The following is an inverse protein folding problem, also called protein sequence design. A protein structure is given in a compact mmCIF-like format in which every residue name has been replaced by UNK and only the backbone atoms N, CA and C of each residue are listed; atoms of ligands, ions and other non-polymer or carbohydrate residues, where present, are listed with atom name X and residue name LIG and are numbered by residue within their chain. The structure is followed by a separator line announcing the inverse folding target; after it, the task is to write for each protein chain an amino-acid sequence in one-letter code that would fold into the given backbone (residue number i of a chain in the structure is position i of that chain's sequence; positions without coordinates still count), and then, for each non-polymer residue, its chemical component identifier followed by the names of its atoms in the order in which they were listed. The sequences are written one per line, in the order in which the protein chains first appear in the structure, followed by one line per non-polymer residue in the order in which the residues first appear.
data_IF_781851526461
#
_entry.id   IF_781851526461
#
_cell.length_a   1.000
_cell.length_b   1.000
_cell.length_c   1.000
_cell.angle_alpha   90.00
_cell.angle_beta   90.00
_cell.angle_gamma   90.00
#
_symmetry.space_group_name_H-M   'P 1'
#
loop_
_entity.id
_entity.type
_entity.pdbx_description
1 polymer ?
#
# COMPACT_ATOMS: atom_id res chain seq x y z
N UNK A 1 7.80 40.19 3.64
CA UNK A 1 6.89 38.65 3.86
C UNK A 1 6.52 38.18 2.90
N UNK A 2 6.48 37.31 1.79
CA UNK A 2 5.28 36.68 0.78
C UNK A 2 4.30 36.01 1.89
N UNK A 3 2.76 36.37 1.45
CA UNK A 3 1.71 35.99 2.44
C UNK A 3 1.45 34.71 1.74
N UNK A 4 1.34 33.58 2.45
CA UNK A 4 1.64 32.12 2.19
C UNK A 4 0.19 31.97 1.56
N UNK A 5 0.01 31.21 0.24
CA UNK A 5 -0.90 31.12 -0.31
C UNK A 5 -2.18 30.11 0.22
N UNK A 6 -2.07 29.70 1.36
CA UNK A 6 -2.96 28.88 2.05
C UNK A 6 -4.18 30.01 2.98
N UNK A 7 -5.60 29.54 2.64
CA UNK A 7 -6.38 30.77 3.96
C UNK A 7 -6.27 30.19 4.72
N UNK A 8 -5.98 29.54 5.23
CA UNK A 8 -6.29 28.64 6.71
C UNK A 8 -5.01 29.35 7.17
N UNK A 9 -3.86 29.33 6.85
CA UNK A 9 -2.46 29.69 7.55
C UNK A 9 -2.99 31.54 7.94
N UNK A 10 -3.48 31.83 6.55
CA UNK A 10 -3.51 33.74 6.82
C UNK A 10 -4.13 33.63 8.13
N UNK A 11 -5.36 33.20 8.17
CA UNK A 11 -6.41 33.49 8.96
C UNK A 11 -5.79 33.01 10.65
N UNK A 12 -4.90 31.78 10.77
CA UNK A 12 -4.43 32.03 11.81
C UNK A 12 -3.46 32.85 12.36
N UNK A 13 -2.53 33.63 11.43
CA UNK A 13 -1.82 34.43 11.86
C UNK A 13 -1.98 35.95 11.99
N UNK A 14 -3.39 35.90 11.18
CA UNK A 14 -4.40 37.77 11.72
C UNK A 14 -4.47 37.36 13.11
N UNK A 15 -4.73 36.79 14.16
CA UNK A 15 -5.45 36.77 15.62
C UNK A 15 -3.74 36.76 16.59
N UNK A 16 -2.86 36.81 15.94
CA UNK A 16 -1.47 36.19 16.96
C UNK A 16 -0.69 38.38 17.10
N UNK A 17 -1.18 38.47 18.60
CA UNK A 17 -1.11 40.06 19.07
C UNK A 17 0.53 40.01 19.27
N UNK A 18 1.32 41.07 18.34
CA UNK A 18 2.86 41.71 18.51
C UNK A 18 3.05 40.41 19.91
N UNK A 19 3.08 40.20 20.91
CA UNK A 19 3.98 39.86 22.17
C UNK A 19 3.80 38.22 22.02
N UNK A 20 3.32 37.56 21.01
CA UNK A 20 3.29 35.80 20.76
C UNK A 20 4.27 35.88 19.96
N UNK A 21 4.36 36.84 18.85
CA UNK A 21 5.46 36.97 17.60
C UNK A 21 7.27 36.35 18.19
N UNK A 22 6.81 37.62 19.46
CA UNK A 22 8.75 37.44 19.92
C UNK A 22 8.86 36.12 20.61
N UNK A 23 7.95 35.37 21.32
CA UNK A 23 8.17 34.17 21.88
C UNK A 23 8.81 32.86 21.18
N UNK A 24 7.86 32.79 19.64
CA UNK A 24 8.06 31.66 18.76
C UNK A 24 9.49 31.86 18.15
N UNK A 25 9.92 33.60 17.98
CA UNK A 25 11.10 33.99 16.95
C UNK A 25 12.41 32.79 18.48
N UNK A 26 11.96 33.05 20.01
CA UNK A 26 13.08 32.83 20.89
C UNK A 26 13.34 31.38 20.97
N UNK A 27 12.44 30.61 20.72
CA UNK A 27 11.71 28.95 20.56
C UNK A 27 12.92 28.40 19.25
N UNK A 28 12.80 29.34 18.32
CA UNK A 28 13.69 28.86 16.79
C UNK A 28 15.21 29.33 17.09
N UNK A 29 15.81 30.10 17.50
CA UNK A 29 17.40 30.18 17.61
C UNK A 29 17.57 29.20 19.03
N UNK A 30 17.26 28.55 20.02
CA UNK A 30 17.07 28.07 20.59
C UNK A 30 17.21 26.45 20.18
N UNK A 31 16.82 26.09 19.22
CA UNK A 31 16.91 24.66 18.32
C UNK A 31 18.26 24.71 17.69
N UNK A 32 18.51 25.80 17.18
CA UNK A 32 19.35 26.20 16.10
C UNK A 32 20.92 25.80 16.69
N UNK A 33 21.20 26.63 18.38
CA UNK A 33 22.23 26.75 18.57
C UNK A 33 22.71 25.23 19.79
N UNK A 34 21.79 24.87 20.75
CA UNK A 34 21.50 23.87 21.58
C UNK A 34 22.28 22.31 20.98
N UNK A 35 22.99 22.12 20.01
CA UNK A 35 23.50 20.88 19.38
C UNK A 35 24.70 20.51 19.55
N UNK A 36 25.36 21.48 20.15
CA UNK A 36 27.17 21.65 20.13
C UNK A 36 27.77 21.52 21.38
N UNK A 37 27.05 21.48 22.65
CA UNK A 37 27.75 21.01 24.01
C UNK A 37 27.42 19.74 24.51
N UNK A 38 26.94 18.64 23.96
CA UNK A 38 27.02 17.82 25.18
C UNK A 38 28.11 16.52 24.29
N UNK A 39 29.30 17.20 23.70
CA UNK A 39 30.65 15.75 23.26
C UNK A 39 31.70 15.91 24.15
N UNK A 40 32.07 16.75 25.24
CA UNK A 40 33.21 17.33 26.41
C UNK A 40 32.51 17.19 27.74
N UNK A 41 32.73 16.33 28.53
CA UNK A 41 32.64 16.13 29.80
C UNK A 41 33.03 14.56 30.22
N UNK A 42 33.78 13.55 30.19
CA UNK A 42 33.98 12.28 30.80
C UNK A 42 35.00 12.65 31.17
N UNK A 43 35.59 12.88 32.70
CA UNK A 43 36.84 12.52 33.19
C UNK A 43 36.92 13.07 34.58
N UNK A 44 36.94 11.59 35.20
CA UNK A 44 37.31 11.48 37.09
C UNK A 44 37.68 12.92 37.92
N UNK A 45 36.71 12.97 38.82
CA UNK A 45 37.07 13.44 40.45
C UNK A 45 36.19 12.88 41.43
N UNK A 46 36.80 12.15 42.19
CA UNK A 46 36.90 11.49 43.98
C UNK A 46 35.96 12.45 44.70
N UNK A 47 35.06 12.35 45.19
CA UNK A 47 35.39 12.75 46.51
C UNK A 47 34.49 13.74 47.38
N UNK A 48 33.29 13.43 48.22
CA UNK A 48 33.45 14.16 49.66
C UNK A 48 31.81 14.10 49.45
N UNK A 49 31.45 13.67 50.98
CA UNK A 49 30.05 13.54 51.48
C UNK A 49 29.72 14.93 52.32
N UNK A 50 28.35 16.17 51.93
CA UNK A 50 27.98 16.56 52.77
C UNK A 50 26.48 16.14 52.73
N UNK A 51 25.97 16.08 54.08
CA UNK A 51 24.22 15.78 55.12
C UNK A 51 23.64 17.22 54.52
N UNK A 52 22.32 16.12 53.84
CA UNK A 52 21.00 16.77 54.04
C UNK A 52 21.26 17.79 55.68
N UNK A 53 19.90 18.94 54.72
CA UNK A 53 18.47 19.02 56.13
C UNK A 53 17.47 18.86 55.35
N UNK A 54 16.71 18.11 56.14
CA UNK A 54 15.07 18.40 55.71
C UNK A 54 14.05 19.81 55.44
N UNK A 55 13.58 19.87 54.72
CA UNK A 55 12.60 20.79 54.91
C UNK A 55 11.72 20.48 53.49
N UNK A 56 10.33 19.87 54.08
CA UNK A 56 8.87 19.63 53.37
C UNK A 56 8.57 21.07 52.92
N UNK A 57 8.07 21.25 51.73
CA UNK A 57 7.05 22.15 51.20
C UNK A 57 6.59 21.44 50.09
N UNK A 58 5.42 20.73 49.92
CA UNK A 58 4.36 20.24 48.92
C UNK A 58 4.17 21.30 48.00
N UNK A 59 5.19 22.10 47.26
CA UNK A 59 4.41 22.70 45.71
C UNK A 59 3.90 21.90 44.74
N UNK A 60 2.33 22.28 45.14
CA UNK A 60 1.26 22.04 44.00
C UNK A 60 1.97 22.42 42.75
N UNK A 61 2.60 22.10 41.54
CA UNK A 61 2.21 22.74 40.08
C UNK A 61 1.56 22.81 39.42
N UNK A 62 0.86 23.61 39.68
CA UNK A 62 -0.68 23.52 38.58
C UNK A 62 -0.35 23.26 37.44
N UNK A 63 1.19 23.68 36.26
CA UNK A 63 1.70 23.26 34.93
C UNK A 63 2.12 21.76 34.76
N UNK A 64 2.66 20.92 35.69
CA UNK A 64 3.11 19.48 35.97
C UNK A 64 2.12 18.88 34.83
N UNK A 65 0.96 19.34 34.69
CA UNK A 65 -0.26 18.43 33.53
C UNK A 65 0.04 18.40 32.48
N UNK A 66 0.95 17.23 31.61
CA UNK A 66 0.65 17.39 30.17
C UNK A 66 1.89 17.42 28.99
N UNK A 67 3.04 17.65 29.41
CA UNK A 67 4.23 16.95 28.52
C UNK A 67 4.30 15.54 28.42
N UNK A 68 3.09 15.02 27.79
CA UNK A 68 2.63 13.87 27.53
C UNK A 68 4.27 13.57 26.39
N UNK A 69 5.29 13.28 26.87
CA UNK A 69 6.14 12.72 26.11
C UNK A 69 5.55 12.11 24.66
N UNK A 70 6.32 13.04 23.58
CA UNK A 70 5.96 12.72 22.69
C UNK A 70 7.11 11.44 22.21
N UNK A 71 6.56 10.22 22.33
CA UNK A 71 7.57 8.97 22.16
C UNK A 71 6.94 9.66 20.41
N UNK A 72 9.02 9.63 19.93
CA UNK A 72 9.34 9.67 18.41
C UNK A 72 8.97 8.59 17.74
N UNK A 73 7.65 8.89 16.69
CA UNK A 73 7.04 8.17 15.86
C UNK A 73 8.18 7.61 14.91
N UNK A 74 7.52 6.30 14.74
CA UNK A 74 9.17 5.69 13.88
C UNK A 74 8.21 6.04 12.53
N UNK A 75 9.16 6.66 11.90
CA UNK A 75 9.32 6.92 10.53
C UNK A 75 9.05 5.55 9.80
N UNK A 76 8.53 5.22 8.89
CA UNK A 76 7.83 4.35 7.45
C UNK A 76 9.49 3.88 7.10
N UNK A 77 10.02 2.47 6.94
CA UNK A 77 11.35 2.28 5.98
C UNK A 77 10.59 1.39 4.86
N UNK A 78 11.64 0.96 3.48
CA UNK A 78 11.09 0.12 2.80
C UNK A 78 11.24 -1.11 3.49
N UNK A 79 12.22 -1.23 4.31
CA UNK A 79 12.13 -2.61 4.97
C UNK A 79 10.85 -2.98 5.75
N UNK A 80 10.28 -2.10 6.21
CA UNK A 80 8.91 -2.09 6.85
C UNK A 80 7.27 -2.61 5.60
N UNK A 81 8.02 -1.83 4.25
CA UNK A 81 6.50 -2.46 3.09
C UNK A 81 6.99 -3.62 2.80
N UNK A 82 8.32 -4.19 2.87
CA UNK A 82 8.56 -5.46 2.22
C UNK A 82 8.05 -6.67 3.19
N UNK A 83 8.28 -6.30 4.60
CA UNK A 83 8.00 -7.22 5.56
C UNK A 83 6.78 -7.51 5.94
N UNK A 84 5.85 -6.28 5.56
CA UNK A 84 4.61 -6.33 5.62
C UNK A 84 3.66 -7.25 4.75
N UNK A 85 4.55 -6.57 3.33
CA UNK A 85 3.94 -7.39 2.33
C UNK A 85 4.34 -8.92 1.88
N UNK A 86 5.08 -9.00 2.73
CA UNK A 86 5.55 -10.78 2.96
C UNK A 86 5.15 -11.37 3.69
N UNK A 87 4.18 -10.48 4.75
CA UNK A 87 2.98 -11.20 5.70
C UNK A 87 1.85 -11.51 5.24
N UNK A 88 1.69 -10.49 4.65
CA UNK A 88 0.12 -10.48 3.54
C UNK A 88 0.11 -11.72 2.43
N UNK A 89 1.40 -11.77 1.87
CA UNK A 89 1.48 -12.74 1.28
C UNK A 89 1.61 -14.19 1.45
N UNK A 90 2.28 -14.39 3.01
CA UNK A 90 2.34 -15.72 3.45
C UNK A 90 1.26 -16.20 3.94
N UNK A 91 -0.09 -15.03 4.41
CA UNK A 91 -1.09 -15.25 4.23
C UNK A 91 -1.85 -16.27 3.42
N UNK A 92 -1.72 -15.59 2.37
CA UNK A 92 -2.58 -15.57 0.95
C UNK A 92 -2.52 -16.89 0.25
N UNK A 93 -0.74 -17.13 0.29
CA UNK A 93 -0.73 -18.30 -0.42
C UNK A 93 -0.81 -19.82 0.62
N UNK A 94 -0.69 -19.14 2.49
CA UNK A 94 -1.52 -20.14 2.93
C UNK A 94 -3.09 -20.66 2.47
N UNK A 95 -4.05 -19.66 2.40
CA UNK A 95 -4.88 -19.52 2.04
C UNK A 95 -5.27 -20.38 0.43
N UNK A 96 -4.79 -20.02 0.34
CA UNK A 96 -4.34 -20.14 -2.03
C UNK A 96 -4.46 -21.87 -1.74
N UNK A 97 -3.02 -22.57 -1.51
CA UNK A 97 -2.84 -23.60 -1.08
C UNK A 97 -3.83 -24.53 -0.25
N UNK A 98 -5.01 -23.90 0.83
CA UNK A 98 -5.88 -24.48 1.43
C UNK A 98 -7.02 -24.47 0.49
N UNK A 99 -7.45 -23.59 -0.52
CA UNK A 99 -8.55 -23.65 -1.29
C UNK A 99 -8.36 -24.98 -2.68
N UNK A 100 -7.04 -24.93 -2.96
CA UNK A 100 -6.40 -25.32 -3.91
C UNK A 100 -6.39 -27.16 -3.37
N UNK A 101 -5.96 -27.42 -2.08
CA UNK A 101 -6.23 -29.02 -2.00
C UNK A 101 -7.44 -29.39 -1.43
N UNK A 102 -8.87 -28.26 -0.59
CA UNK A 102 -9.94 -29.13 0.00
C UNK A 102 -11.01 -28.47 -0.88
N UNK A 103 -10.78 -27.61 -1.94
CA UNK A 103 -12.43 -27.39 -2.82
C UNK A 103 -12.34 -28.35 -3.47
N UNK A 104 -13.78 -28.82 -3.70
CA UNK A 104 -13.75 -30.12 -5.08
C UNK A 104 -13.77 -29.04 -6.16
N UNK A 105 -13.18 -29.84 -7.69
CA UNK A 105 -13.33 -29.42 -8.70
C UNK A 105 -14.82 -28.97 -9.24
N UNK A 106 -15.88 -29.74 -8.78
CA UNK A 106 -16.99 -29.32 -9.25
C UNK A 106 -17.36 -27.77 -8.88
N UNK A 107 -17.23 -27.48 -7.64
CA UNK A 107 -17.85 -26.63 -7.38
C UNK A 107 -16.47 -25.07 -7.11
N UNK A 108 -15.38 -25.30 -7.28
CA UNK A 108 -14.69 -24.22 -7.96
C UNK A 108 -14.95 -23.07 -8.49
N UNK A 109 -15.36 -23.00 -9.31
CA UNK A 109 -16.26 -21.69 -10.26
C UNK A 109 -17.04 -21.40 -9.66
N UNK A 110 -18.12 -21.36 -8.90
CA UNK A 110 -19.14 -20.57 -8.53
C UNK A 110 -18.61 -20.05 -7.27
N UNK A 111 -18.16 -21.02 -6.17
CA UNK A 111 -16.86 -20.89 -5.06
C UNK A 111 -16.30 -19.83 -5.52
N UNK A 112 -15.28 -19.68 -6.54
CA UNK A 112 -14.65 -18.43 -6.52
C UNK A 112 -15.07 -17.07 -6.92
N UNK A 113 -16.18 -16.98 -7.78
CA UNK A 113 -17.10 -16.11 -8.24
C UNK A 113 -17.65 -15.43 -6.93
N UNK A 114 -18.05 -15.91 -5.95
CA UNK A 114 -18.63 -15.73 -4.64
C UNK A 114 -17.75 -15.08 -4.01
N UNK A 115 -16.28 -15.30 -3.78
CA UNK A 115 -15.21 -15.18 -3.12
C UNK A 115 -14.96 -13.86 -3.61
N UNK A 116 -14.98 -13.61 -5.23
CA UNK A 116 -14.22 -12.62 -5.53
C UNK A 116 -15.33 -11.32 -5.49
N UNK A 117 -16.07 -11.55 -5.60
CA UNK A 117 -17.35 -10.86 -4.92
C UNK A 117 -16.95 -9.78 -3.62
N UNK A 118 -16.83 -11.05 -2.95
CA UNK A 118 -16.22 -10.90 -1.04
C UNK A 118 -14.81 -9.71 -1.56
N UNK A 119 -14.66 -9.89 -2.03
CA UNK A 119 -12.68 -9.53 -1.90
C UNK A 119 -12.89 -8.08 -2.65
N UNK A 120 -13.60 -8.30 -4.14
CA UNK A 120 -13.49 -6.79 -4.35
C UNK A 120 -14.19 -5.91 -3.70
N UNK A 121 -15.58 -6.02 -2.74
CA UNK A 121 -15.95 -4.88 -2.05
C UNK A 121 -15.09 -4.75 -0.83
N UNK A 122 -14.63 -5.82 -0.32
CA UNK A 122 -13.44 -5.64 0.68
C UNK A 122 -12.15 -4.73 -0.09
N UNK A 123 -11.66 -5.27 -0.83
CA UNK A 123 -10.59 -4.18 -1.32
C UNK A 123 -11.05 -2.68 -2.02
N UNK A 124 -12.19 -2.62 -1.95
CA UNK A 124 -12.74 -1.20 -2.21
C UNK A 124 -13.08 -0.22 -0.87
N UNK A 125 -14.09 -1.03 -0.02
CA UNK A 125 -13.89 -0.65 1.38
C UNK A 125 -12.81 -0.18 2.02
N UNK A 126 -11.54 -1.02 1.85
CA UNK A 126 -10.16 -0.75 2.34
C UNK A 126 -9.48 0.45 1.52
N UNK A 127 -9.88 0.48 0.32
CA UNK A 127 -8.94 1.33 -0.36
C UNK A 127 -9.47 3.16 -0.13
N UNK A 128 -10.90 3.10 0.20
CA UNK A 128 -11.27 4.54 0.65
C UNK A 128 -11.53 4.84 2.14
N UNK A 129 -10.47 3.45 3.43
CA UNK A 129 -10.25 3.77 4.89
C UNK A 129 -9.21 4.73 4.58
N UNK A 130 -9.02 5.97 5.49
CA UNK A 130 -8.19 6.59 5.88
C UNK A 130 -6.56 6.14 6.31
N UNK A 131 -6.92 5.34 7.78
CA UNK A 131 -6.32 4.14 7.89
C UNK A 131 -6.21 2.85 8.12
N UNK A 132 -5.28 2.64 7.54
CA UNK A 132 -5.36 0.65 7.38
C UNK A 132 -4.55 0.10 8.67
N UNK A 133 -4.76 -0.85 9.31
CA UNK A 133 -3.99 -1.49 10.36
C UNK A 133 -3.83 -2.88 10.06
N UNK A 134 -2.98 -3.77 10.80
CA UNK A 134 -2.57 -5.42 10.14
C UNK A 134 -3.81 -6.18 10.21
N UNK A 135 -4.67 -5.91 10.94
CA UNK A 135 -5.89 -6.83 10.55
C UNK A 135 -7.04 -6.57 9.68
N UNK A 136 -6.66 -5.86 8.93
CA UNK A 136 -7.39 -5.06 7.99
C UNK A 136 -6.62 -5.67 6.92
N UNK A 137 -5.15 -5.32 6.59
CA UNK A 137 -4.43 -5.77 5.47
C UNK A 137 -4.43 -7.48 5.69
N UNK A 138 -4.10 -8.45 6.40
CA UNK A 138 -3.81 -9.57 6.85
C UNK A 138 -5.70 -10.35 6.50
N UNK A 139 -6.44 -9.45 6.92
CA UNK A 139 -7.97 -10.42 6.19
C UNK A 139 -8.22 -9.92 4.92
N UNK A 140 -7.10 -9.11 4.30
CA UNK A 140 -7.63 -9.16 3.04
C UNK A 140 -6.90 -9.75 1.89
N UNK A 141 -5.59 -10.81 2.96
CA UNK A 141 -4.92 -11.39 1.87
C UNK A 141 -5.19 -12.72 1.92
N UNK A 142 -5.90 -12.85 3.01
CA UNK A 142 -6.38 -14.52 3.19
C UNK A 142 -7.55 -14.48 2.84
N UNK A 143 -8.69 -13.68 2.49
CA UNK A 143 -9.69 -13.85 1.64
C UNK A 143 -9.04 -13.66 0.30
N UNK A 144 -8.41 -12.94 -0.06
CA UNK A 144 -7.71 -12.97 -1.83
C UNK A 144 -7.43 -14.02 -2.10
N UNK A 145 -6.35 -14.68 -1.06
CA UNK A 145 -6.26 -16.21 -1.37
C UNK A 145 -6.51 -17.11 -1.39
N UNK A 146 -7.97 -17.09 -0.86
CA UNK A 146 -9.53 -18.13 -1.23
C UNK A 146 -9.67 -17.89 -2.44
N UNK A 147 -9.65 -16.87 -3.20
CA UNK A 147 -10.07 -16.58 -4.48
C UNK A 147 -8.82 -16.69 -5.58
N UNK A 148 -7.49 -16.23 -5.41
CA UNK A 148 -6.03 -17.01 -5.84
C UNK A 148 -6.05 -18.35 -5.85
N UNK A 149 -6.32 -19.06 -5.08
CA UNK A 149 -6.11 -20.73 -4.94
C UNK A 149 -7.45 -21.43 -6.11
N UNK A 150 -8.33 -21.01 -5.46
CA UNK A 150 -9.80 -21.47 -6.80
C UNK A 150 -9.02 -21.13 -8.14
N UNK A 151 -8.62 -19.65 -8.60
CA UNK A 151 -8.64 -19.47 -10.11
C UNK A 151 -7.31 -20.05 -10.58
N UNK A 152 -6.33 -20.56 -9.32
CA UNK A 152 -5.14 -20.98 -9.94
C UNK A 152 -5.15 -22.09 -10.10
N UNK A 153 -6.24 -22.81 -9.32
CA UNK A 153 -7.21 -24.76 -9.70
C UNK A 153 -7.73 -24.97 -10.57
N UNK A 154 -8.31 -23.69 -11.26
CA UNK A 154 -9.53 -23.52 -12.31
C UNK A 154 -8.74 -23.47 -13.43
N UNK A 155 -7.46 -22.64 -13.72
CA UNK A 155 -6.73 -22.28 -14.73
C UNK A 155 -5.29 -23.97 -15.10
N UNK A 156 -5.24 -24.03 -14.31
CA UNK A 156 -4.42 -25.02 -14.07
C UNK A 156 -4.89 -26.61 -14.63
N UNK A 157 -6.34 -26.72 -14.50
CA UNK A 157 -7.22 -28.14 -14.93
C UNK A 157 -7.76 -28.01 -16.23
N UNK A 158 -7.29 -26.72 -16.61
CA UNK A 158 -7.68 -26.61 -18.40
C UNK A 158 -6.17 -26.59 -19.11
N UNK A 159 -5.28 -26.14 -18.35
CA UNK A 159 -3.96 -25.81 -18.55
C UNK A 159 -3.03 -26.09 -18.05
N UNK A 160 -2.50 -27.30 -17.86
CA UNK A 160 -1.44 -27.75 -17.10
C UNK A 160 -0.15 -27.31 -16.65
N UNK A 161 0.41 -26.98 -15.82
CA UNK A 161 1.47 -26.23 -15.80
C UNK A 161 0.95 -24.65 -16.02
N UNK A 162 0.13 -24.38 -16.04
CA UNK A 162 0.08 -22.66 -16.85
C UNK A 162 0.25 -21.48 -15.32
N UNK A 163 0.08 -22.51 -13.98
CA UNK A 163 0.37 -21.35 -12.67
C UNK A 163 1.65 -20.93 -12.30
N UNK A 164 2.63 -22.19 -12.92
CA UNK A 164 4.24 -22.16 -12.78
C UNK A 164 4.09 -20.74 -13.53
N UNK A 165 4.15 -21.43 -14.57
CA UNK A 165 4.56 -19.95 -15.95
C UNK A 165 3.94 -18.85 -15.11
N UNK A 166 2.42 -18.78 -14.44
CA UNK A 166 2.23 -16.97 -14.74
C UNK A 166 2.38 -16.40 -13.16
N UNK A 167 3.32 -17.62 -12.11
CA UNK A 167 3.94 -17.13 -11.16
C UNK A 167 5.15 -16.46 -11.58
N UNK A 168 5.78 -17.00 -12.35
CA UNK A 168 7.38 -16.72 -12.75
C UNK A 168 7.24 -15.96 -13.81
N UNK A 169 6.40 -15.26 -14.33
CA UNK A 169 6.06 -14.09 -15.84
C UNK A 169 5.28 -12.48 -14.61
N UNK A 170 4.89 -13.29 -13.54
CA UNK A 170 4.54 -11.97 -12.50
C UNK A 170 5.51 -11.42 -12.02
N UNK A 171 6.50 -12.41 -11.34
CA UNK A 171 7.90 -12.07 -11.23
C UNK A 171 8.56 -11.28 -11.75
N UNK A 172 8.92 -11.78 -12.94
CA UNK A 172 9.82 -10.92 -14.11
C UNK A 172 9.33 -9.66 -14.34
N UNK A 173 8.02 -9.67 -14.43
CA UNK A 173 7.34 -7.90 -14.80
C UNK A 173 7.70 -7.41 -13.44
N UNK A 174 7.83 -8.13 -12.76
CA UNK A 174 7.31 -7.05 -11.41
C UNK A 174 9.09 -6.85 -11.09
N UNK A 175 9.95 -7.80 -11.53
CA UNK A 175 11.14 -7.25 -11.12
C UNK A 175 12.08 -6.56 -12.34
N UNK A 176 11.47 -6.44 -13.52
CA UNK A 176 11.94 -5.77 -14.76
C UNK A 176 11.50 -3.97 -14.06
N UNK A 177 10.08 -4.19 -13.86
CA UNK A 177 9.71 -2.88 -13.70
C UNK A 177 10.00 -1.71 -12.26
N UNK A 178 10.53 -2.73 -11.53
CA UNK A 178 11.48 -1.91 -10.06
C UNK A 178 13.12 -1.85 -10.57
N UNK A 179 13.72 -2.58 -11.51
CA UNK A 179 14.79 -2.65 -12.44
C UNK A 179 15.00 -1.10 -13.22
N UNK A 180 13.73 -0.88 -13.95
CA UNK A 180 13.76 -0.33 -15.05
C UNK A 180 13.25 1.34 -13.80
N UNK A 181 12.05 0.76 -13.12
CA UNK A 181 11.90 2.29 -11.68
C UNK A 181 13.31 3.20 -11.29
N UNK A 182 13.83 2.21 -10.79
CA UNK A 182 15.78 2.36 -10.02
C UNK A 182 16.38 2.98 -11.24
N UNK A 183 16.36 2.84 -12.26
CA UNK A 183 17.81 2.90 -13.66
C UNK A 183 16.93 4.26 -14.09
N UNK A 184 15.57 4.29 -13.81
CA UNK A 184 15.31 5.15 -15.27
C UNK A 184 15.12 6.85 -14.04
N UNK A 185 15.34 6.96 -12.92
CA UNK A 185 14.86 7.18 -11.74
C UNK A 185 13.13 8.33 -12.18
N UNK A 186 12.14 7.04 -11.99
CA UNK A 186 10.90 7.12 -12.23
C UNK A 186 10.19 7.68 -11.13
N UNK A 187 10.35 7.94 -10.17
CA UNK A 187 10.29 8.27 -9.07
C UNK A 187 9.66 9.72 -8.93
N UNK A 188 11.03 10.22 -9.50
CA UNK A 188 11.13 11.59 -10.77
C UNK A 188 9.87 12.57 -11.47
N UNK A 189 9.52 11.12 -12.07
CA UNK A 189 8.56 11.51 -13.10
C UNK A 189 6.91 11.19 -12.75
N UNK A 190 7.12 10.39 -12.11
CA UNK A 190 5.76 10.07 -11.65
C UNK A 190 5.59 11.10 -10.32
N UNK A 191 4.14 11.60 -11.06
CA UNK A 191 4.02 13.46 -10.13
C UNK A 191 2.26 13.04 -10.05
N UNK A 192 1.66 13.96 -9.99
CA UNK A 192 0.49 14.48 -9.53
C UNK A 192 -1.05 13.65 -10.82
N UNK A 193 0.19 14.92 -11.82
CA UNK A 193 -1.03 14.41 -13.52
C UNK A 193 -1.03 12.40 -13.81
N UNK A 194 0.67 12.39 -13.52
CA UNK A 194 0.78 10.91 -13.63
C UNK A 194 -0.46 9.74 -12.98
N UNK A 195 -0.26 10.40 -11.97
CA UNK A 195 -1.13 9.12 -10.80
C UNK A 195 -2.71 9.56 -10.73
N UNK A 196 -2.90 11.01 -11.50
CA UNK A 196 -4.60 10.85 -11.62
C UNK A 196 -4.81 10.21 -13.28
N UNK A 197 -4.09 10.60 -14.03
CA UNK A 197 -4.96 9.67 -15.46
C UNK A 197 -4.47 8.37 -15.34
N UNK A 198 -3.35 7.82 -14.80
CA UNK A 198 -3.64 6.24 -14.19
C UNK A 198 -4.80 5.89 -13.50
N UNK A 199 -5.41 6.29 -12.73
CA UNK A 199 -6.58 6.71 -11.64
C UNK A 199 -7.59 6.30 -12.19
N UNK A 200 -8.11 7.23 -13.42
CA UNK A 200 -8.85 7.74 -14.14
C UNK A 200 -8.84 6.25 -15.27
N UNK A 201 -7.60 5.97 -15.49
CA UNK A 201 -7.74 4.84 -16.87
C UNK A 201 -8.04 3.35 -15.69
N UNK A 202 -7.53 3.41 -14.96
CA UNK A 202 -8.05 1.89 -13.55
C UNK A 202 -9.57 2.11 -13.27
N UNK A 203 -9.92 3.25 -13.09
CA UNK A 203 -11.57 3.71 -12.82
C UNK A 203 -12.22 3.02 -14.10
N UNK A 204 -11.86 3.84 -15.28
CA UNK A 204 -12.67 3.19 -16.85
C UNK A 204 -12.47 1.74 -16.55
N UNK A 205 -11.29 1.24 -16.43
CA UNK A 205 -11.21 -0.69 -16.69
C UNK A 205 -12.27 -1.23 -15.92
N UNK A 206 -12.11 -0.74 -14.14
CA UNK A 206 -12.99 -1.37 -13.96
C UNK A 206 -14.20 -0.72 -13.81
N UNK A 207 -14.68 0.08 -14.47
CA UNK A 207 -16.05 0.33 -14.70
C UNK A 207 -16.58 -0.63 -16.00
N UNK A 208 -15.81 -0.86 -17.29
CA UNK A 208 -15.66 -1.55 -18.05
C UNK A 208 -16.25 -3.28 -17.85
N UNK A 209 -15.15 -3.48 -16.67
CA UNK A 209 -15.30 -4.82 -16.19
C UNK A 209 -16.88 -4.94 -15.48
N UNK A 210 -16.83 -4.15 -14.53
CA UNK A 210 -18.25 -4.11 -13.91
C UNK A 210 -19.81 -4.20 -14.71
N UNK A 211 -19.37 -3.75 -15.82
CA UNK A 211 -20.69 -4.00 -16.83
C UNK A 211 -20.75 -5.14 -17.28
N UNK A 212 -19.32 -5.61 -17.92
CA UNK A 212 -19.19 -7.07 -18.81
C UNK A 212 -19.67 -7.85 -17.70
N UNK A 213 -19.20 -7.84 -16.15
CA UNK A 213 -19.71 -8.84 -15.39
C UNK A 213 -21.63 -8.72 -15.19
N UNK A 214 -22.22 -7.27 -15.26
CA UNK A 214 -23.06 -7.54 -14.99
C UNK A 214 -23.64 -7.68 -16.29
N UNK A 215 -23.88 -7.64 -17.43
CA UNK A 215 -23.76 -8.48 -18.80
C UNK A 215 -24.00 -9.95 -18.54
N UNK A 216 -22.99 -10.29 -18.12
CA UNK A 216 -22.69 -11.80 -17.61
C UNK A 216 -23.82 -12.28 -16.88
N UNK A 217 -24.22 -11.89 -15.57
CA UNK A 217 -25.05 -12.36 -14.54
C UNK A 217 -26.79 -12.13 -15.64
N UNK A 218 -26.93 -11.68 -16.17
CA UNK A 218 -28.14 -11.53 -16.63
C UNK A 218 -28.04 -12.55 -18.35
N UNK A 219 -27.52 -12.84 -18.85
CA UNK A 219 -26.73 -13.64 -19.85
C UNK A 219 -26.61 -15.02 -20.10
N UNK A 220 -26.73 -15.46 -18.35
CA UNK A 220 -26.28 -16.96 -18.22
C UNK A 220 -24.93 -16.96 -18.59
N UNK A 221 -23.80 -16.38 -18.31
CA UNK A 221 -22.62 -16.28 -18.09
C UNK A 221 -22.35 -15.57 -19.32
N UNK A 222 -22.50 -15.91 -20.10
CA UNK A 222 -21.44 -14.86 -21.24
C UNK A 222 -22.05 -12.91 -21.07
N UNK A 223 -20.59 -12.55 -20.80
CA UNK A 223 -20.23 -10.97 -20.82
C UNK A 223 -20.60 -10.67 -22.46
N UNK A 224 -19.94 -9.58 -22.56
CA UNK A 224 -19.50 -8.88 -23.57
C UNK A 224 -18.30 -9.38 -24.43
N UNK A 225 -18.05 -10.46 -24.24
CA UNK A 225 -16.51 -10.98 -24.58
C UNK A 225 -15.65 -10.06 -24.35
N UNK A 226 -15.31 -9.40 -23.73
CA UNK A 226 -14.43 -8.82 -22.91
C UNK A 226 -13.06 -9.76 -22.28
N UNK A 227 -13.69 -10.31 -21.56
CA UNK A 227 -12.87 -11.63 -20.91
C UNK A 227 -13.15 -12.29 -20.99
N UNK A 228 -12.98 -13.51 -22.61
CA UNK A 228 -12.73 -14.98 -22.97
C UNK A 228 -11.82 -15.21 -22.02
N UNK A 229 -11.48 -16.25 -22.09
CA UNK A 229 -9.80 -17.68 -21.48
C UNK A 229 -9.83 -18.17 -22.86
N UNK A 230 -8.65 -18.87 -23.03
CA UNK A 230 -8.12 -20.18 -23.82
C UNK A 230 -7.65 -19.28 -24.97
N UNK A 231 -7.76 -20.23 -25.91
CA UNK A 231 -6.99 -20.36 -27.91
C UNK A 231 -8.06 -19.22 -28.57
N UNK A 232 -9.68 -19.78 -28.26
CA UNK A 232 -10.38 -19.38 -29.02
C UNK A 232 -10.57 -18.21 -28.12
N UNK A 233 -9.76 -17.33 -27.78
CA UNK A 233 -10.43 -15.97 -27.48
C UNK A 233 -10.28 -14.72 -28.57
N UNK A 234 -11.07 -13.89 -28.74
CA UNK A 234 -11.55 -12.58 -29.64
C UNK A 234 -10.28 -12.29 -29.43
N UNK A 235 -10.40 -11.54 -30.77
CA UNK A 235 -8.62 -10.30 -31.01
C UNK A 235 -8.72 -9.08 -29.76
N UNK A 236 -10.48 -8.61 -29.49
CA UNK A 236 -10.88 -7.87 -28.58
C UNK A 236 -10.58 -8.21 -26.96
N UNK A 237 -11.28 -9.53 -26.54
CA UNK A 237 -10.32 -10.46 -25.52
C UNK A 237 -9.16 -10.01 -25.12
N UNK A 238 -8.29 -10.39 -26.33
CA UNK A 238 -6.61 -10.27 -26.30
C UNK A 238 -6.14 -8.69 -25.83
N UNK A 239 -6.21 -7.72 -26.71
CA UNK A 239 -6.14 -6.77 -26.66
C UNK A 239 -6.63 -6.08 -24.80
N UNK A 240 -7.83 -6.38 -24.37
CA UNK A 240 -8.23 -5.47 -23.50
C UNK A 240 -7.16 -6.61 -22.09
N UNK A 241 -6.81 -7.90 -22.30
CA UNK A 241 -6.01 -7.81 -21.63
C UNK A 241 -4.69 -7.35 -21.73
N UNK A 242 -3.94 -7.44 -22.45
CA UNK A 242 -2.46 -6.40 -23.01
C UNK A 242 -2.67 -5.25 -22.10
N UNK A 243 -3.97 -4.60 -22.47
CA UNK A 243 -4.11 -3.15 -22.13
C UNK A 243 -4.14 -3.48 -20.39
N UNK A 244 -4.70 -4.50 -19.71
CA UNK A 244 -4.80 -4.52 -18.35
C UNK A 244 -3.71 -5.01 -17.78
N UNK A 245 -2.39 -5.82 -18.20
CA UNK A 245 -1.10 -6.05 -17.97
C UNK A 245 -0.26 -4.55 -18.04
N UNK A 246 -0.26 -3.97 -19.12
CA UNK A 246 -0.44 -3.05 -19.07
C UNK A 246 -0.32 -1.32 -17.76
N UNK A 247 -1.55 -1.53 -17.44
CA UNK A 247 -1.97 -0.75 -16.32
C UNK A 247 -1.66 -1.45 -15.04
N UNK A 248 -1.70 -2.41 -15.11
CA UNK A 248 -0.87 -3.49 -13.64
C UNK A 248 0.34 -2.75 -13.33
N UNK A 249 1.22 -2.56 -14.77
CA UNK A 249 2.67 -2.43 -14.40
C UNK A 249 2.87 -0.96 -14.20
N UNK A 250 1.74 -0.35 -15.15
CA UNK A 250 1.90 1.29 -14.51
C UNK A 250 1.41 1.28 -13.04
N UNK A 251 0.66 0.86 -12.43
CA UNK A 251 -0.10 1.00 -11.15
C UNK A 251 1.22 0.36 -10.41
N UNK A 252 1.85 -0.67 -10.63
CA UNK A 252 3.59 -1.09 -9.86
C UNK A 252 4.33 -0.11 -9.89
N UNK A 253 4.24 0.83 -10.96
CA UNK A 253 5.47 1.94 -10.79
C UNK A 253 4.88 2.48 -10.09
N UNK A 254 3.56 3.16 -9.84
CA UNK A 254 3.08 4.41 -8.80
C UNK A 254 2.98 3.78 -7.77
N UNK A 255 2.92 2.44 -7.17
CA UNK A 255 3.22 2.03 -5.82
C UNK A 255 4.35 1.77 -5.56
N UNK A 256 5.75 1.66 -6.52
CA UNK A 256 7.27 2.38 -5.81
C UNK A 256 7.40 3.45 -5.76
N UNK A 257 6.51 4.16 -6.39
CA UNK A 257 6.81 5.86 -5.63
C UNK A 257 5.74 6.20 -4.97
N UNK A 258 5.03 5.94 -4.19
CA UNK A 258 4.43 6.20 -3.46
C UNK A 258 4.77 5.83 -2.08
N UNK A 259 5.47 4.70 -2.36
CA UNK A 259 6.36 3.92 -1.39
C UNK A 259 8.12 4.68 -0.99
N UNK A 260 8.30 4.72 -1.87
CA UNK A 260 9.36 6.13 -2.30
C UNK A 260 9.37 7.53 -1.28
N UNK A 261 8.52 7.43 -2.44
CA UNK A 261 7.49 9.63 -1.47
C UNK A 261 7.42 9.61 -0.05
N UNK A 262 7.04 8.26 0.38
CA UNK A 262 6.43 8.32 2.00
C UNK A 262 7.71 8.34 2.42
N UNK A 263 8.79 7.09 2.17
CA UNK A 263 9.72 7.21 3.06
C UNK A 263 10.68 8.37 3.37
N UNK A 264 10.94 9.20 1.97
CA UNK A 264 11.32 10.45 2.15
C UNK A 264 10.80 11.29 2.98
N UNK A 265 9.46 11.56 2.97
CA UNK A 265 8.50 12.54 3.70
C UNK A 265 8.64 12.12 5.42
N UNK A 266 8.99 10.88 5.52
CA UNK A 266 9.26 10.45 6.88
C UNK A 266 7.75 10.17 7.63
N UNK A 267 6.64 9.79 6.57
CA UNK A 267 5.12 9.01 7.13
C UNK A 267 5.74 8.42 8.65
N UNK A 268 4.54 7.86 9.22
CA UNK A 268 4.43 7.45 10.77
C UNK A 268 4.67 5.71 9.72
N UNK A 269 4.99 4.49 10.62
CA UNK A 269 5.30 3.42 10.28
C UNK A 269 4.17 2.55 10.05
N UNK A 270 2.49 3.00 10.59
CA UNK A 270 1.59 2.39 10.41
C UNK A 270 0.91 2.92 8.94
N UNK A 271 1.59 3.44 7.85
CA UNK A 271 1.30 4.04 6.84
C UNK A 271 2.00 2.75 5.74
N UNK A 272 2.98 1.88 5.80
CA UNK A 272 3.07 0.80 5.22
C UNK A 272 2.53 -0.20 5.13
N UNK A 273 1.82 -0.46 6.16
CA UNK A 273 0.36 -1.35 5.92
C UNK A 273 -0.38 -0.66 4.63
N UNK A 274 -0.39 0.42 4.36
CA UNK A 274 -1.11 0.36 3.57
C UNK A 274 -0.80 0.74 2.39
N UNK A 275 0.58 0.55 1.99
CA UNK A 275 1.83 0.68 1.05
C UNK A 275 1.74 -1.23 0.47
N UNK A 276 1.91 -2.22 1.90
CA UNK A 276 1.70 -3.30 1.37
C UNK A 276 0.62 -3.70 1.06
N UNK A 277 -1.02 -3.57 1.56
CA UNK A 277 -1.66 -3.84 0.58
C UNK A 277 -2.15 -3.37 -0.52
N UNK A 278 -1.23 -2.19 -1.66
CA UNK A 278 -1.54 -1.63 -2.64
C UNK A 278 -0.97 -2.53 -3.33
N UNK A 279 0.85 -2.64 -2.90
CA UNK A 279 1.49 -3.41 -3.62
C UNK A 279 0.90 -4.74 -3.77
N UNK A 280 0.54 -5.70 -2.88
CA UNK A 280 -0.53 -7.01 -3.10
C UNK A 280 -1.61 -6.91 -4.30
N UNK A 281 -2.55 -6.20 -3.59
CA UNK A 281 -3.31 -5.78 -5.35
C UNK A 281 -3.17 -5.72 -6.34
N UNK A 282 -1.68 -4.96 -6.41
CA UNK A 282 -1.46 -5.05 -7.49
C UNK A 282 -0.61 -5.93 -8.29
N UNK A 283 -0.23 -6.40 -7.73
CA UNK A 283 0.62 -8.09 -7.80
C UNK A 283 -0.29 -9.33 -8.22
N UNK A 284 -1.48 -8.92 -7.66
CA UNK A 284 -2.65 -10.84 -7.46
C UNK A 284 -3.42 -9.89 -8.53
N UNK A 285 -3.52 -9.04 -9.17
CA UNK A 285 -4.23 -8.46 -10.41
C UNK A 285 -2.78 -8.79 -11.41
N UNK A 286 -1.63 -8.03 -11.50
CA UNK A 286 -1.01 -8.73 -12.77
C UNK A 286 -0.83 -10.37 -12.93
N UNK A 287 -1.45 -10.88 -11.71
CA UNK A 287 -1.06 -12.20 -11.28
C UNK A 287 -1.91 -12.56 -12.70
N UNK A 288 -3.33 -12.37 -12.01
CA UNK A 288 -4.61 -12.96 -12.95
C UNK A 288 -4.53 -12.64 -14.67
N UNK A 289 -3.96 -11.67 -14.76
CA UNK A 289 -3.55 -10.99 -15.71
C UNK A 289 -2.72 -11.87 -16.68
N UNK A 290 -1.97 -12.47 -15.91
CA UNK A 290 -0.40 -13.50 -16.89
C UNK A 290 -1.19 -14.72 -16.98
N UNK A 291 -2.43 -15.16 -16.16
CA UNK A 291 -3.03 -16.64 -16.00
C UNK A 291 -3.44 -16.56 -17.60
N UNK A 292 -4.10 -15.36 -17.69
CA UNK A 292 -5.46 -15.01 -18.70
C UNK A 292 -4.55 -14.82 -20.22
N UNK A 293 -3.49 -14.18 -19.84
CA UNK A 293 -2.34 -14.11 -21.10
C UNK A 293 -1.85 -15.00 -21.33
N UNK A 294 -1.67 -16.06 -20.54
CA UNK A 294 -0.87 -17.44 -20.88
C UNK A 294 -1.78 -18.71 -21.27
N UNK A 295 -2.95 -18.57 -21.46
CA UNK A 295 -4.40 -18.94 -21.84
C UNK A 295 -4.37 -18.47 -23.11
N UNK A 296 -4.09 -17.68 -23.80
CA UNK A 296 -4.28 -17.60 -24.83
C UNK A 296 -3.16 -17.86 -25.98
N UNK A 297 -2.31 -18.36 -25.32
CA UNK A 297 -0.51 -19.14 -26.14
C UNK A 297 -1.11 -20.63 -26.05
N UNK A 298 -1.93 -21.14 -25.16
CA UNK A 298 -1.72 -22.67 -25.24
C UNK A 298 -2.63 -23.15 -26.16
N UNK A 299 -2.52 -24.17 -26.87
CA UNK A 299 -3.19 -24.84 -27.85
C UNK A 299 -3.68 -26.50 -27.22
#
# INVERSE_FOLDING_TARGET
MMPSPNPALSRAFDNVTPQHQQQFQGQQYQQQYGGYQQQFTNEQGYGWHAQQPHGAQGGFDPYAHGVGQMQPQRTMTIDDVVTKTAIIFAGLLVTAALTWLFVPVEVVLPFVIGASVITFVMALVLAFRRQMGPVSAIAYGLVEGVVLGGFSKFFEMLWPGIVMQAVLATFAVAAVTLIVYRFFDLGRKVGKKFNTYLTIAIGGFAAAMLLNLGVALFNGGSGLGLREIGPNAGLLSIGITILAVVLATLSLVSDFAFIEQGVKAGVPVETSWRCAFGLTVTLVWLYLEMLRLLSYLRR
#
